data_IF_826320194687
#
_entry.id   IF_826320194687
#
_cell.length_a   1.000
_cell.length_b   1.000
_cell.length_c   1.000
_cell.angle_alpha   90.00
_cell.angle_beta   90.00
_cell.angle_gamma   90.00
#
_symmetry.space_group_name_H-M   'P 1'
#
loop_
_entity.id
_entity.type
_entity.pdbx_description
1 polymer ?
#
# COMPACT_ATOMS: atom_id res chain seq x y z
N UNK A 1 -10.25 3.58 -4.27
CA UNK A 1 -10.61 2.91 -2.72
C UNK A 1 -9.23 1.83 -2.02
N UNK A 2 -9.84 1.55 -0.19
CA UNK A 2 -8.69 1.03 0.27
C UNK A 2 -9.31 -0.10 1.24
N UNK A 3 -8.51 -1.08 0.85
CA UNK A 3 -8.91 -2.36 2.13
C UNK A 3 -8.23 -2.18 2.88
N UNK A 4 -7.86 -1.87 4.12
CA UNK A 4 -6.85 -2.49 5.21
C UNK A 4 -6.79 -3.69 5.87
N UNK A 5 -5.90 -4.48 5.91
CA UNK A 5 -5.55 -5.85 6.85
C UNK A 5 -6.04 -5.37 8.28
N UNK A 6 -5.92 -4.19 9.29
CA UNK A 6 -6.30 -3.69 10.15
C UNK A 6 -6.41 -2.41 10.36
N UNK A 7 -7.43 -1.87 11.34
CA UNK A 7 -7.46 -0.63 11.88
C UNK A 7 -6.63 -0.92 13.61
N UNK A 8 -6.25 0.23 13.55
CA UNK A 8 -6.02 1.05 15.21
C UNK A 8 -6.43 1.94 15.67
N UNK A 9 -7.30 1.57 16.46
CA UNK A 9 -7.99 2.86 17.21
C UNK A 9 -8.78 3.90 16.36
N UNK A 10 -8.55 4.85 16.50
CA UNK A 10 -8.88 6.11 15.27
C UNK A 10 -7.91 6.71 14.25
N UNK A 11 -6.48 6.02 14.75
CA UNK A 11 -6.03 6.91 14.42
C UNK A 11 -4.60 6.22 13.13
N UNK A 12 -5.09 4.95 13.51
CA UNK A 12 -3.85 3.75 12.80
C UNK A 12 -4.62 3.11 12.06
N UNK A 13 -3.61 2.14 10.94
CA UNK A 13 -4.07 1.22 10.13
C UNK A 13 -2.88 0.34 10.09
N UNK A 14 -2.63 -0.71 9.08
CA UNK A 14 -1.84 -1.75 8.68
C UNK A 14 -2.16 -2.10 7.52
N UNK A 15 -1.02 -3.00 7.20
CA UNK A 15 -0.87 -4.00 5.97
C UNK A 15 0.17 -5.08 6.24
N UNK A 16 -0.34 -6.08 6.19
CA UNK A 16 0.48 -7.17 6.44
C UNK A 16 1.15 -8.19 5.11
N UNK A 17 2.11 -8.52 5.13
CA UNK A 17 2.86 -9.41 4.11
C UNK A 17 3.43 -10.44 4.62
N UNK A 18 2.68 -11.64 3.97
CA UNK A 18 3.60 -12.84 4.17
C UNK A 18 3.87 -13.25 3.02
N UNK A 19 4.99 -13.28 2.79
CA UNK A 19 6.00 -13.29 1.27
C UNK A 19 6.14 -14.96 1.23
N UNK A 20 5.82 -15.73 0.36
CA UNK A 20 6.46 -17.03 0.41
C UNK A 20 7.85 -17.05 0.36
N UNK A 21 8.57 -15.90 0.01
CA UNK A 21 10.22 -15.97 -0.41
C UNK A 21 10.67 -15.36 0.97
N UNK A 22 11.32 -16.28 1.66
CA UNK A 22 12.39 -15.94 2.90
C UNK A 22 13.20 -14.56 2.76
N UNK A 23 13.33 -14.79 1.12
CA UNK A 23 14.46 -13.49 0.63
C UNK A 23 13.99 -12.53 1.11
N UNK A 24 12.88 -12.48 0.28
CA UNK A 24 11.74 -10.90 0.49
C UNK A 24 12.02 -10.52 1.77
N UNK A 25 11.12 -11.74 3.04
CA UNK A 25 11.49 -11.23 4.57
C UNK A 25 12.55 -10.77 4.92
N UNK A 26 13.70 -11.65 4.71
CA UNK A 26 14.99 -11.14 4.35
C UNK A 26 15.59 -9.63 4.45
N UNK A 27 15.06 -9.13 2.91
CA UNK A 27 15.11 -8.06 2.67
C UNK A 27 14.48 -6.96 3.53
N UNK A 28 13.38 -7.25 3.74
CA UNK A 28 12.85 -6.24 4.63
C UNK A 28 13.52 -6.09 6.23
N UNK A 29 14.24 -7.31 6.48
CA UNK A 29 14.96 -6.98 7.80
C UNK A 29 16.19 -6.53 7.55
N UNK A 30 16.52 -6.39 6.76
CA UNK A 30 17.87 -5.60 6.40
C UNK A 30 17.47 -4.13 6.06
N UNK A 31 16.77 -4.29 5.28
CA UNK A 31 16.46 -2.87 4.36
C UNK A 31 15.38 -1.79 4.65
N UNK A 32 14.24 -2.37 5.24
CA UNK A 32 12.88 -2.20 5.85
C UNK A 32 11.89 -2.30 5.02
N UNK A 33 10.83 -0.98 4.32
CA UNK A 33 9.67 -1.40 3.93
C UNK A 33 10.16 -1.02 2.64
N UNK A 34 9.85 -1.88 1.22
CA UNK A 34 10.14 -1.89 -0.05
C UNK A 34 9.29 -0.82 -0.45
N UNK A 35 9.81 -0.04 -1.77
CA UNK A 35 8.97 1.15 -1.98
C UNK A 35 8.10 1.13 -2.43
N UNK A 36 7.86 0.05 -2.80
CA UNK A 36 6.41 -0.71 -4.02
C UNK A 36 5.21 -0.29 -2.93
N UNK A 37 5.22 -0.56 -2.01
CA UNK A 37 4.26 -0.57 -1.09
C UNK A 37 3.78 0.96 -0.40
N UNK A 38 4.64 1.66 -0.78
CA UNK A 38 4.45 3.13 -0.38
C UNK A 38 3.15 3.51 -0.67
N UNK A 39 2.75 3.23 -2.51
CA UNK A 39 1.72 3.93 -2.80
C UNK A 39 0.10 3.41 -2.27
N UNK A 40 0.38 2.03 -2.32
CA UNK A 40 -0.69 0.91 -1.01
C UNK A 40 -0.53 1.96 0.38
N UNK A 41 0.07 2.02 1.06
CA UNK A 41 0.23 2.41 2.16
C UNK A 41 -0.68 4.14 2.55
N UNK A 42 -0.05 5.01 1.35
CA UNK A 42 -0.52 6.40 1.77
C UNK A 42 -1.84 6.16 1.26
N UNK A 43 -2.58 5.47 0.48
CA UNK A 43 -3.27 5.16 -0.77
C UNK A 43 -4.44 4.99 0.73
N UNK A 44 -4.28 4.25 1.84
CA UNK A 44 -4.65 3.48 2.46
C UNK A 44 -5.04 4.67 3.44
N UNK A 45 -4.14 5.69 3.92
CA UNK A 45 -3.64 6.75 4.73
C UNK A 45 -5.12 7.74 3.83
N UNK A 46 -4.81 7.92 3.11
CA UNK A 46 -5.78 9.10 1.92
C UNK A 46 -6.99 8.40 2.31
N UNK A 47 -7.60 7.08 1.51
CA UNK A 47 -8.81 6.87 1.95
C UNK A 47 -9.70 6.88 3.50
N UNK A 48 -9.08 6.37 4.27
CA UNK A 48 -9.43 6.37 5.70
C UNK A 48 -8.85 7.07 6.65
N UNK A 49 -8.89 8.38 6.16
CA UNK A 49 -8.36 10.00 6.73
C UNK A 49 -7.12 9.09 7.74
N UNK A 50 -6.68 8.43 8.37
CA UNK A 50 -5.67 7.94 8.88
C UNK A 50 -4.30 8.56 9.61
N UNK A 51 -3.69 9.03 10.38
CA UNK A 51 -2.34 9.46 10.33
C UNK A 51 -1.17 8.57 10.34
N UNK A 52 -1.00 7.38 10.38
CA UNK A 52 -0.56 6.38 10.48
C UNK A 52 -0.73 4.81 9.95
N UNK A 53 0.28 4.34 9.41
CA UNK A 53 0.42 2.96 8.61
C UNK A 53 1.64 1.99 9.81
N UNK A 54 1.06 1.00 10.18
CA UNK A 54 2.14 -0.31 10.57
C UNK A 54 2.05 -1.15 8.80
N UNK A 55 3.52 -1.10 8.29
CA UNK A 55 4.02 -2.17 7.42
C UNK A 55 4.18 -3.09 8.23
N UNK A 56 3.87 -4.70 7.90
CA UNK A 56 4.24 -5.89 8.83
C UNK A 56 5.35 -6.68 7.43
N UNK A 57 6.03 -7.26 7.71
CA UNK A 57 5.94 -8.74 7.06
C UNK A 57 6.28 -9.10 7.93
N UNK A 58 6.26 -10.84 7.57
CA UNK A 58 6.19 -11.91 8.44
C UNK A 58 6.71 -13.13 7.96
N UNK A 59 7.16 -13.78 8.97
CA UNK A 59 7.47 -15.41 7.56
C UNK A 59 8.01 -16.03 9.15
N UNK A 60 6.95 -17.48 8.59
CA UNK A 60 7.20 -18.85 9.34
C UNK A 60 8.24 -19.27 9.58
N UNK A 61 8.98 -19.53 8.66
CA UNK A 61 10.12 -20.22 8.76
C UNK A 61 11.86 -19.68 8.96
N UNK A 62 11.76 -18.35 9.63
CA UNK A 62 12.79 -17.86 10.56
C UNK A 62 12.49 -18.26 12.22
N UNK A 63 13.62 -17.90 12.95
CA UNK A 63 13.57 -17.75 14.12
C UNK A 63 12.61 -16.72 14.81
N UNK A 64 12.09 -16.96 15.89
CA UNK A 64 11.40 -16.09 16.46
C UNK A 64 11.58 -14.73 16.73
N UNK A 65 12.67 -14.13 16.60
CA UNK A 65 13.17 -13.38 17.11
C UNK A 65 13.66 -12.42 15.41
N UNK A 66 13.26 -12.96 14.34
CA UNK A 66 13.52 -12.17 13.13
C UNK A 66 11.99 -12.66 12.01
N UNK A 67 10.66 -13.41 13.09
CA UNK A 67 10.15 -13.97 12.38
C UNK A 67 8.91 -12.39 11.65
N UNK A 68 8.94 -11.59 12.48
CA UNK A 68 8.08 -10.56 12.46
C UNK A 68 9.02 -9.32 12.57
N UNK A 69 8.78 -7.81 11.49
CA UNK A 69 8.72 -6.95 11.02
C UNK A 69 7.73 -6.13 11.03
N UNK A 70 8.18 -5.00 12.04
CA UNK A 70 6.92 -3.63 11.80
C UNK A 70 7.87 -2.47 11.42
N UNK A 71 7.07 -1.71 10.78
CA UNK A 71 7.73 -0.31 10.15
C UNK A 71 6.47 1.01 10.53
N UNK A 72 6.57 1.75 10.79
CA UNK A 72 5.46 2.95 11.02
C UNK A 72 6.13 3.83 10.26
N UNK A 73 4.72 3.71 9.22
CA UNK A 73 4.36 4.58 8.37
C UNK A 73 3.83 6.17 8.56
N UNK A 74 4.37 7.19 8.39
CA UNK A 74 3.21 8.52 8.63
C UNK A 74 3.04 8.96 7.68
N UNK A 75 1.59 9.26 8.02
CA UNK A 75 0.70 9.95 6.54
C UNK A 75 1.90 11.44 5.97
N UNK A 76 1.66 11.33 5.02
CA UNK A 76 2.61 12.05 4.17
C UNK A 76 1.56 12.65 3.35
N UNK A 77 1.16 14.16 3.27
CA UNK A 77 -0.05 14.74 2.47
C UNK A 77 0.63 15.00 1.49
N UNK A 78 1.24 15.43 1.02
CA UNK A 78 2.72 15.86 -0.62
C UNK A 78 2.21 15.03 -1.13
N UNK A 79 2.87 13.56 -0.83
CA UNK A 79 2.92 12.33 -1.41
C UNK A 79 1.10 11.89 -1.93
N UNK A 80 0.22 12.15 -1.24
CA UNK A 80 -1.11 11.76 -1.33
C UNK A 80 -1.60 12.96 -2.23
N UNK A 81 -1.40 14.06 -2.37
CA UNK A 81 -1.86 15.17 -3.01
C UNK A 81 -1.15 14.58 -4.71
N UNK A 82 0.18 14.28 -4.85
CA UNK A 82 0.47 13.41 -6.05
C UNK A 82 -0.17 12.22 -6.38
N UNK A 83 -0.47 11.22 -5.36
CA UNK A 83 -1.34 10.07 -5.79
C UNK A 83 -2.74 10.15 -6.01
N UNK A 84 -3.66 11.30 -5.79
CA UNK A 84 -4.81 12.01 -6.18
C UNK A 84 -4.90 12.37 -7.61
N UNK A 85 -4.18 13.28 -8.16
CA UNK A 85 -3.58 13.32 -9.25
C UNK A 85 -3.72 12.49 -10.61
N UNK A 86 -2.69 11.53 -9.92
CA UNK A 86 -2.88 10.35 -10.56
C UNK A 86 -3.59 9.45 -10.60
N UNK A 87 -4.40 9.15 -9.64
CA UNK A 87 -5.45 8.45 -9.51
C UNK A 87 -6.47 8.92 -11.09
N UNK A 88 -6.84 10.35 -10.58
CA UNK A 88 -7.71 11.65 -11.40
C UNK A 88 -7.28 11.37 -12.79
N UNK A 89 -5.76 11.12 -13.44
CA UNK A 89 -5.77 11.30 -14.37
C UNK A 89 -6.10 9.78 -15.28
N UNK A 90 -5.58 9.01 -14.23
CA UNK A 90 -6.27 7.17 -14.91
C UNK A 90 -7.40 7.22 -14.85
N UNK A 91 -8.14 7.77 -14.21
CA UNK A 91 -9.80 7.72 -14.51
C UNK A 91 -10.63 8.07 -16.09
N UNK A 92 -9.62 9.33 -15.97
CA UNK A 92 -9.55 9.93 -17.39
C UNK A 92 -9.56 9.03 -18.38
N UNK A 93 -8.27 9.09 -18.49
CA UNK A 93 -7.85 7.66 -19.48
C UNK A 93 -8.72 6.44 -19.46
N UNK A 94 -9.03 5.93 -18.90
CA UNK A 94 -10.10 4.87 -18.84
C UNK A 94 -11.42 5.31 -19.34
N UNK A 95 -11.66 6.27 -19.47
CA UNK A 95 -12.99 6.57 -19.86
C UNK A 95 -12.85 6.90 -21.28
N UNK A 96 -12.08 7.67 -21.57
CA UNK A 96 -11.96 8.01 -23.29
C UNK A 96 -10.97 6.08 -23.89
N UNK A 97 -10.82 5.29 -23.19
CA UNK A 97 -10.55 3.88 -23.88
C UNK A 97 -11.96 3.50 -23.86
N UNK A 98 -12.60 3.42 -22.83
CA UNK A 98 -13.96 2.87 -23.19
C UNK A 98 -14.65 3.79 -24.25
N UNK A 99 -14.88 4.90 -23.94
CA UNK A 99 -15.43 5.83 -25.15
C UNK A 99 -14.79 5.15 -26.39
N UNK A 100 -13.58 4.65 -27.04
CA UNK A 100 -12.87 4.66 -28.25
C UNK A 100 -13.85 3.18 -28.14
N UNK A 101 -13.87 2.30 -27.40
CA UNK A 101 -14.22 0.58 -27.29
C UNK A 101 -15.82 1.08 -28.32
N UNK A 102 -16.79 1.75 -27.09
CA UNK A 102 -18.00 1.32 -27.56
C UNK A 102 -18.40 1.85 -29.08
N UNK A 103 -17.49 3.39 -29.58
CA UNK A 103 -17.64 3.76 -30.94
C UNK A 103 -17.02 2.85 -31.86
N UNK A 104 -16.04 1.99 -31.34
CA UNK A 104 -15.84 0.43 -32.84
C UNK A 104 -16.63 -0.32 -32.33
N UNK A 105 -17.46 -1.05 -31.53
CA UNK A 105 -18.72 -1.68 -31.32
C UNK A 105 -20.23 -1.27 -32.36
N UNK A 106 -20.34 -0.03 -32.31
CA UNK A 106 -21.30 0.45 -32.83
C UNK A 106 -21.54 0.44 -34.30
#
# INVERSE_FOLDING_TARGET
>A
GASPDFLVDDSGGGEIKSPESSEVHLATLLHGLPPEHIEQIQGGLWVTGRQWWDFVSFHPKFPPEHRLYIQRVPRNDEYIVNLEAACLQLEADVQAILSQLNQRAA
#
